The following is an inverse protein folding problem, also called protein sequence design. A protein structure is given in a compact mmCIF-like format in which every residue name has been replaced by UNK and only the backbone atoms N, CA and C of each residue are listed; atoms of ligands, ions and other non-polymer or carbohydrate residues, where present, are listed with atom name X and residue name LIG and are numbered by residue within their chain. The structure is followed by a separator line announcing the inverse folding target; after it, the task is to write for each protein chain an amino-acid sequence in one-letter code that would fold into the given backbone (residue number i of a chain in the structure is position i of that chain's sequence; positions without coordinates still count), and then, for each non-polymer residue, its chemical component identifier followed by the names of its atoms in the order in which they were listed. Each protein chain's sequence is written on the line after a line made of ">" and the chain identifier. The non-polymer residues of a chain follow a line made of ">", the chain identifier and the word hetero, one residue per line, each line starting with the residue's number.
data_IF_238836951137
#
_entry.id   IF_238836951137
#
_cell.length_a   1.000
_cell.length_b   1.000
_cell.length_c   1.000
_cell.angle_alpha   90.00
_cell.angle_beta   90.00
_cell.angle_gamma   90.00
#
_symmetry.space_group_name_H-M   'P 1'
#
loop_
_entity.id
_entity.type
_entity.pdbx_description
1 polymer ?
#
# COMPACT_ATOMS: atom_id res chain seq x y z
N UNK A 1 0.99 18.69 3.93
CA UNK A 1 -0.08 18.43 3.52
C UNK A 1 0.59 16.89 2.03
N UNK A 2 1.68 18.00 1.73
CA UNK A 2 2.02 16.98 0.30
C UNK A 2 2.50 15.79 0.59
N UNK A 3 3.01 15.41 1.41
CA UNK A 3 3.55 13.97 1.97
C UNK A 3 1.94 13.10 2.05
N UNK A 4 1.11 13.32 3.16
CA UNK A 4 -0.33 12.60 3.50
C UNK A 4 -1.17 12.46 2.08
N UNK A 5 -0.97 13.37 0.99
CA UNK A 5 -1.41 12.97 -0.34
C UNK A 5 -0.69 12.31 -1.18
N UNK A 6 0.69 11.92 -1.32
CA UNK A 6 1.54 11.24 -1.69
C UNK A 6 1.12 9.78 -1.11
N UNK A 7 1.14 9.55 0.10
CA UNK A 7 0.81 8.70 1.08
C UNK A 7 -0.81 7.65 0.00
N UNK A 8 -1.40 8.70 0.12
CA UNK A 8 -2.92 8.40 -0.39
C UNK A 8 -2.67 7.50 -2.03
N UNK A 9 -1.91 8.61 -2.75
CA UNK A 9 -1.86 8.07 -4.35
C UNK A 9 -0.93 6.76 -3.91
N UNK A 10 -0.20 6.26 -3.13
CA UNK A 10 0.73 5.30 -3.01
C UNK A 10 -0.66 4.34 -2.31
N UNK A 11 -1.29 4.54 -1.84
CA UNK A 11 -2.20 3.62 -1.38
C UNK A 11 -3.41 3.12 -2.16
N UNK A 12 -3.80 3.92 -3.32
CA UNK A 12 -4.24 3.67 -4.30
C UNK A 12 -3.88 2.88 -5.30
N UNK A 13 -2.52 3.36 -5.92
CA UNK A 13 -2.27 2.76 -6.58
C UNK A 13 -1.40 0.99 -6.20
N UNK A 14 -1.00 1.23 -5.18
CA UNK A 14 -0.95 -0.54 -4.23
C UNK A 14 -2.47 -1.53 -3.90
N UNK A 15 -3.57 -0.41 -3.72
CA UNK A 15 -4.65 -1.29 -4.01
C UNK A 15 -5.16 -1.65 -5.19
N UNK A 16 -4.83 -1.02 -6.28
CA UNK A 16 -5.15 -1.62 -7.71
C UNK A 16 -4.17 -2.61 -7.97
N UNK A 17 -2.87 -2.31 -7.63
CA UNK A 17 -2.04 -3.60 -8.07
C UNK A 17 -2.52 -4.98 -7.02
N UNK A 18 -2.84 -4.71 -5.93
CA UNK A 18 -3.47 -5.82 -5.06
C UNK A 18 -4.32 -6.44 -5.67
N UNK A 19 -5.43 -5.94 -5.77
CA UNK A 19 -6.63 -6.36 -6.56
C UNK A 19 -6.31 -7.25 -8.11
N UNK A 20 -5.86 -6.56 -8.84
CA UNK A 20 -5.03 -7.43 -9.90
C UNK A 20 -4.46 -9.12 -9.93
N UNK A 21 -3.41 -8.51 -8.54
CA UNK A 21 -2.74 -9.95 -8.17
C UNK A 21 -3.22 -11.04 -7.45
N UNK A 22 -4.72 -10.39 -6.77
CA UNK A 22 -5.49 -11.30 -5.58
C UNK A 22 -6.28 -11.99 -7.04
N UNK A 23 -6.61 -11.30 -7.94
CA UNK A 23 -7.69 -12.03 -9.04
C UNK A 23 -6.62 -13.20 -10.10
N UNK A 24 -5.37 -12.55 -10.46
CA UNK A 24 -4.32 -13.70 -10.90
C UNK A 24 -3.97 -14.80 -9.90
N UNK A 25 -3.94 -14.40 -8.34
CA UNK A 25 -3.83 -15.45 -8.10
C UNK A 25 -4.98 -16.72 -7.91
N UNK A 26 -6.25 -16.38 -7.50
CA UNK A 26 -7.33 -16.88 -7.68
C UNK A 26 -7.24 -18.11 -9.26
N UNK A 27 -7.34 -17.49 -10.04
CA UNK A 27 -6.65 -17.99 -11.55
C UNK A 27 -6.27 -18.78 -11.87
N UNK A 28 -4.99 -18.63 -11.10
CA UNK A 28 -3.61 -19.85 -10.93
C UNK A 28 -3.86 -20.78 -9.75
N UNK A 29 -4.71 -20.84 -9.35
CA UNK A 29 -4.58 -21.66 -8.27
C UNK A 29 -3.61 -21.30 -6.94
N UNK A 30 -3.08 -20.08 -6.90
CA UNK A 30 -2.48 -19.74 -5.77
C UNK A 30 -0.87 -19.68 -6.13
N UNK A 31 -0.22 -19.65 -7.28
CA UNK A 31 1.37 -19.56 -8.21
C UNK A 31 1.47 -17.98 -7.55
N UNK A 32 0.88 -17.38 -7.78
CA UNK A 32 0.96 -15.48 -7.46
C UNK A 32 0.66 -15.41 -5.88
N UNK A 33 0.38 -16.23 -4.87
CA UNK A 33 0.42 -15.68 -3.09
C UNK A 33 1.16 -14.85 -2.62
N UNK A 34 2.38 -15.12 -3.27
CA UNK A 34 3.39 -14.37 -2.41
C UNK A 34 3.43 -13.03 -3.12
N UNK A 35 3.23 -12.87 -4.24
CA UNK A 35 2.77 -11.41 -5.14
C UNK A 35 1.67 -10.81 -4.74
N UNK A 36 0.09 -11.43 -4.19
CA UNK A 36 -0.49 -10.52 -3.51
C UNK A 36 -0.51 -10.33 -2.12
N UNK A 37 0.61 -11.36 -1.13
CA UNK A 37 0.97 -10.78 0.03
C UNK A 37 1.70 -9.35 0.00
N UNK A 38 2.79 -9.39 -0.84
CA UNK A 38 3.76 -8.27 -0.97
C UNK A 38 3.16 -7.05 -1.29
N UNK A 39 2.07 -7.12 -2.50
CA UNK A 39 1.19 -5.71 -2.54
C UNK A 39 0.31 -5.46 -1.49
N UNK A 40 -0.07 -6.53 -0.71
CA UNK A 40 -1.72 -6.49 0.31
C UNK A 40 -0.35 -5.82 1.26
N UNK A 41 0.55 -6.02 1.72
CA UNK A 41 1.47 -5.27 2.43
C UNK A 41 2.06 -4.30 2.93
N UNK A 42 2.19 -3.85 1.26
CA UNK A 42 2.70 -2.45 1.08
C UNK A 42 1.37 -1.54 0.99
N UNK A 43 0.47 -2.06 0.61
CA UNK A 43 -0.94 -0.88 0.54
C UNK A 43 -1.47 -1.31 2.32
N UNK A 44 -1.26 -1.85 2.86
CA UNK A 44 -1.77 -1.34 4.45
C UNK A 44 -0.91 -0.67 5.33
N UNK A 45 1.02 -0.84 5.19
CA UNK A 45 1.65 -0.25 5.52
C UNK A 45 1.78 1.55 4.78
N UNK A 46 1.20 1.59 3.98
CA UNK A 46 1.43 2.81 3.08
C UNK A 46 0.92 4.03 3.69
N UNK A 47 -0.24 3.58 4.66
CA UNK A 47 -1.12 4.62 5.05
C UNK A 47 -0.50 4.95 6.66
N UNK A 48 0.13 3.98 7.63
CA UNK A 48 0.65 4.12 8.62
C UNK A 48 2.04 4.81 8.22
N UNK A 49 2.65 4.38 8.19
CA UNK A 49 4.27 5.17 7.50
C UNK A 49 3.94 7.00 7.27
N UNK A 50 2.74 7.27 6.19
CA UNK A 50 2.62 8.20 5.77
C UNK A 50 1.84 9.51 6.78
N UNK A 51 1.06 8.85 7.95
CA UNK A 51 0.67 8.97 9.17
C UNK A 51 1.50 9.72 9.85
N UNK A 52 3.15 8.27 10.27
CA UNK A 52 3.84 8.69 11.29
C UNK A 52 4.89 10.01 11.16
N UNK A 53 4.83 10.17 9.70
CA UNK A 53 5.79 10.82 8.82
C UNK A 53 5.14 12.33 9.19
N UNK A 54 4.04 12.51 9.00
CA UNK A 54 3.09 13.62 8.69
C UNK A 54 3.15 13.80 10.43
N UNK A 55 3.47 13.53 11.78
CA UNK A 55 3.30 13.32 13.02
C UNK A 55 4.53 13.85 13.06
N UNK A 56 6.24 12.96 13.13
CA UNK A 56 7.21 13.44 13.41
C UNK A 56 7.55 15.04 12.82
N UNK A 57 6.84 15.02 11.25
CA UNK A 57 7.44 16.72 10.30
C UNK A 57 6.44 17.74 11.45
N UNK A 58 5.87 17.39 12.22
CA UNK A 58 4.43 18.15 13.17
C UNK A 58 5.38 18.58 14.75
N UNK A 59 5.89 17.23 15.13
CA UNK A 59 6.78 17.48 15.53
C UNK A 59 7.99 17.91 15.98
N UNK A 60 8.79 18.24 15.05
CA UNK A 60 9.89 19.10 14.55
C UNK A 60 9.88 20.18 14.33
N UNK A 61 8.71 21.40 14.35
CA UNK A 61 8.47 22.52 14.32
C UNK A 61 7.86 23.12 15.36
#
# INVERSE_FOLDING_TARGET
>A
MKILILGIIIFIIGAMGWVVAVVLSVITGGAFKILVNIFGWIMVLSLPVAIIWVIIKKTRR
#
